data_IF_243185384147
#
_entry.id   IF_243185384147
#
_cell.length_a   1.000
_cell.length_b   1.000
_cell.length_c   1.000
_cell.angle_alpha   90.00
_cell.angle_beta   90.00
_cell.angle_gamma   90.00
#
_symmetry.space_group_name_H-M   'P 1'
#
loop_
_entity.id
_entity.type
_entity.pdbx_description
1 polymer ?
#
# COMPACT_ATOMS: atom_id res chain seq x y z
N UNK A 1 10.16 -9.47 -13.01
CA UNK A 1 10.24 -10.42 -13.74
C UNK A 1 10.33 -9.53 -15.53
N UNK A 2 9.35 -8.61 -15.84
CA UNK A 2 9.57 -8.26 -17.00
C UNK A 2 10.93 -7.21 -17.14
N UNK A 3 11.48 -6.98 -16.35
CA UNK A 3 12.91 -6.59 -15.98
C UNK A 3 14.19 -7.21 -16.51
N UNK A 4 14.01 -8.46 -15.78
CA UNK A 4 14.79 -9.67 -15.89
C UNK A 4 14.81 -9.99 -17.25
N UNK A 5 13.68 -10.88 -18.09
CA UNK A 5 13.50 -11.14 -19.31
C UNK A 5 13.94 -10.22 -20.33
N UNK A 6 13.91 -8.86 -20.12
CA UNK A 6 13.96 -7.53 -20.79
C UNK A 6 15.76 -7.48 -21.17
N UNK A 7 16.52 -7.56 -19.53
CA UNK A 7 17.57 -7.86 -19.59
C UNK A 7 18.62 -8.67 -20.01
N UNK A 8 17.81 -10.15 -20.25
CA UNK A 8 17.95 -11.02 -20.64
C UNK A 8 17.97 -11.49 -22.06
N UNK A 9 16.91 -10.95 -22.61
CA UNK A 9 16.70 -10.55 -24.08
C UNK A 9 17.69 -10.01 -25.13
N UNK A 10 17.73 -8.43 -24.31
CA UNK A 10 19.30 -7.70 -24.62
C UNK A 10 20.88 -8.29 -24.22
N UNK A 11 21.20 -9.11 -23.74
CA UNK A 11 22.28 -9.36 -23.25
C UNK A 11 22.39 -10.77 -24.52
N UNK A 12 21.20 -11.56 -24.59
CA UNK A 12 21.44 -12.44 -25.93
C UNK A 12 21.55 -11.73 -26.87
N UNK A 13 20.90 -10.76 -27.42
CA UNK A 13 21.03 -10.13 -28.63
C UNK A 13 22.32 -9.58 -29.15
N UNK A 14 22.92 -8.97 -27.37
CA UNK A 14 24.12 -8.25 -27.55
C UNK A 14 25.32 -9.20 -27.92
N UNK A 15 25.44 -10.52 -27.21
CA UNK A 15 26.36 -11.52 -26.91
C UNK A 15 26.72 -11.92 -28.53
N UNK A 16 25.33 -12.12 -29.04
CA UNK A 16 25.49 -12.84 -30.62
C UNK A 16 25.87 -12.38 -31.64
N UNK A 17 25.42 -10.74 -31.44
CA UNK A 17 25.90 -9.79 -32.44
C UNK A 17 27.40 -9.53 -32.16
N UNK A 18 27.72 -9.53 -31.17
CA UNK A 18 29.25 -8.99 -30.59
C UNK A 18 29.87 -10.25 -31.16
N UNK A 19 30.10 -11.80 -30.84
CA UNK A 19 30.44 -12.77 -30.98
C UNK A 19 30.62 -12.69 -32.46
N UNK A 20 29.36 -12.64 -33.70
CA UNK A 20 29.15 -12.32 -34.78
C UNK A 20 30.28 -11.52 -35.65
N UNK A 21 30.53 -10.24 -35.20
CA UNK A 21 31.02 -9.53 -35.72
C UNK A 21 32.79 -9.78 -35.01
N UNK A 22 32.49 -10.33 -34.07
CA UNK A 22 34.21 -10.54 -33.59
C UNK A 22 34.99 -11.85 -34.41
N UNK A 23 34.15 -12.15 -34.95
CA UNK A 23 34.44 -13.37 -36.45
C UNK A 23 34.49 -12.96 -37.61
N UNK A 24 33.68 -12.18 -37.98
CA UNK A 24 33.83 -12.08 -39.28
C UNK A 24 34.69 -10.55 -39.63
N UNK A 25 34.97 -9.81 -38.62
CA UNK A 25 36.23 -8.63 -38.72
C UNK A 25 36.99 -8.98 -37.81
N UNK A 26 38.61 -8.60 -38.70
CA UNK A 26 39.95 -8.34 -37.96
C UNK A 26 39.92 -7.22 -37.00
N UNK A 27 40.51 -7.31 -36.05
CA UNK A 27 40.55 -6.54 -35.06
C UNK A 27 42.40 -5.99 -34.62
N UNK A 28 42.59 -6.50 -35.29
CA UNK A 28 44.12 -6.80 -35.00
C UNK A 28 44.77 -5.17 -35.18
N UNK A 29 44.70 -4.13 -35.36
CA UNK A 29 44.91 -2.75 -35.68
C UNK A 29 43.82 -1.57 -35.15
N UNK A 30 44.39 -0.56 -35.06
CA UNK A 30 43.07 0.48 -33.97
C UNK A 30 42.31 1.06 -34.72
N UNK A 31 42.32 0.96 -36.12
CA UNK A 31 41.55 1.64 -37.12
C UNK A 31 40.54 0.24 -37.76
N UNK A 32 40.97 -1.13 -37.85
CA UNK A 32 40.27 -2.19 -37.88
C UNK A 32 39.49 -2.35 -36.47
N UNK A 33 40.24 -2.11 -35.04
CA UNK A 33 39.06 -2.48 -33.96
C UNK A 33 38.11 -1.11 -33.86
N UNK A 34 38.43 0.26 -34.29
CA UNK A 34 37.33 1.05 -34.06
C UNK A 34 36.29 0.70 -35.50
N UNK A 35 36.48 -0.09 -36.51
CA UNK A 35 35.43 -0.21 -37.42
C UNK A 35 34.52 -1.41 -36.42
N UNK A 36 35.40 -2.32 -36.13
CA UNK A 36 34.73 -3.43 -35.51
C UNK A 36 34.02 -2.87 -34.56
N UNK A 37 34.08 -1.86 -34.00
CA UNK A 37 33.28 -1.60 -32.40
C UNK A 37 32.23 -0.92 -33.11
N UNK A 38 32.59 -0.11 -34.20
CA UNK A 38 31.18 0.76 -34.25
C UNK A 38 30.32 0.08 -35.38
N UNK A 39 30.56 -1.43 -35.62
CA UNK A 39 29.54 -2.68 -36.70
C UNK A 39 29.39 -2.78 -35.16
N UNK A 40 29.48 -3.44 -34.11
CA UNK A 40 29.16 -3.96 -33.12
C UNK A 40 28.04 -3.55 -32.52
N UNK A 41 28.15 -2.19 -31.89
CA UNK A 41 27.76 -1.23 -31.22
C UNK A 41 26.61 -0.42 -32.00
N UNK A 42 26.84 0.19 -33.16
CA UNK A 42 25.71 0.69 -33.96
C UNK A 42 24.34 0.42 -34.33
N UNK A 43 24.05 -1.14 -35.08
CA UNK A 43 23.01 -1.96 -35.07
C UNK A 43 22.40 -2.26 -33.33
N UNK A 44 23.00 -2.51 -32.84
CA UNK A 44 22.55 -3.10 -31.05
C UNK A 44 22.12 -1.57 -30.50
N UNK A 45 22.64 0.07 -30.20
CA UNK A 45 21.94 1.30 -30.00
C UNK A 45 21.00 1.31 -31.06
N UNK A 46 20.55 1.17 -32.27
CA UNK A 46 19.55 1.28 -32.86
C UNK A 46 18.25 0.78 -32.26
N UNK A 47 18.77 -0.80 -32.08
CA UNK A 47 17.61 -1.79 -31.33
C UNK A 47 17.27 -1.07 -30.08
N UNK A 48 18.32 -0.93 -29.29
CA UNK A 48 18.11 -0.11 -28.38
C UNK A 48 17.09 1.01 -27.89
N UNK A 49 17.46 1.97 -28.78
CA UNK A 49 16.38 3.35 -29.13
C UNK A 49 14.90 2.68 -29.34
N UNK A 50 14.67 1.88 -30.16
CA UNK A 50 13.56 1.67 -31.22
C UNK A 50 12.72 0.35 -29.78
N UNK A 51 13.35 0.02 -28.98
CA UNK A 51 12.89 -1.13 -27.74
C UNK A 51 13.42 -1.66 -26.71
N UNK A 52 13.03 -0.85 -25.36
CA UNK A 52 14.34 -1.01 -24.42
C UNK A 52 14.37 -2.12 -23.71
N UNK A 53 13.64 -3.44 -24.29
CA UNK A 53 14.60 -4.20 -24.26
C UNK A 53 15.93 -4.84 -24.30
N UNK A 54 16.30 -4.18 -25.65
CA UNK A 54 17.89 -4.60 -25.98
C UNK A 54 18.38 -2.95 -25.20
N UNK A 55 18.04 -2.83 -24.22
CA UNK A 55 19.36 -1.47 -23.86
C UNK A 55 20.46 -1.92 -23.50
N UNK A 56 20.10 -3.35 -22.50
CA UNK A 56 21.88 -3.72 -22.38
C UNK A 56 22.51 -4.22 -23.27
N UNK A 57 21.85 -4.65 -24.84
CA UNK A 57 22.73 -4.77 -26.18
C UNK A 57 23.91 -4.55 -26.53
N UNK A 58 24.34 -3.24 -26.76
CA UNK A 58 25.65 -2.44 -27.05
C UNK A 58 26.45 -2.78 -26.14
N UNK A 59 26.45 -2.45 -24.96
CA UNK A 59 27.40 -3.17 -24.00
C UNK A 59 27.77 -4.65 -23.83
N UNK A 60 26.67 -5.21 -23.99
CA UNK A 60 27.29 -6.85 -24.25
C UNK A 60 27.98 -7.05 -25.05
N UNK A 61 27.10 -6.90 -26.24
CA UNK A 61 28.22 -6.28 -27.41
C UNK A 61 29.87 -6.30 -27.73
N UNK A 62 29.89 -5.16 -27.02
CA UNK A 62 31.22 -4.15 -26.62
C UNK A 62 32.38 -4.76 -26.03
N UNK A 63 31.56 -5.60 -24.71
CA UNK A 63 31.98 -6.56 -24.21
C UNK A 63 32.90 -8.23 -24.96
N UNK A 64 32.29 -8.64 -25.31
CA UNK A 64 32.27 -9.72 -26.48
C UNK A 64 33.26 -9.37 -26.98
N UNK A 65 33.30 -8.32 -27.68
CA UNK A 65 34.39 -7.84 -28.93
C UNK A 65 35.84 -7.21 -28.41
N UNK A 66 35.67 -6.44 -27.04
CA UNK A 66 36.90 -6.28 -26.63
C UNK A 66 37.54 -7.23 -24.98
N UNK A 67 37.22 -8.15 -25.43
CA UNK A 67 37.80 -9.06 -24.03
C UNK A 67 39.52 -8.57 -23.40
N UNK A 68 38.71 -7.82 -21.99
CA UNK A 68 39.84 -6.90 -21.23
C UNK A 68 40.72 -7.77 -20.55
N UNK A 69 40.97 -8.88 -20.05
CA UNK A 69 41.94 -9.68 -19.71
C UNK A 69 41.67 -11.09 -19.07
N UNK A 70 42.58 -11.79 -19.89
CA UNK A 70 42.02 -13.70 -19.81
C UNK A 70 42.89 -14.25 -20.71
N UNK A 71 43.08 -16.10 -20.44
CA UNK A 71 43.47 -16.55 -21.22
C UNK A 71 43.01 -16.23 -22.64
N UNK A 72 43.45 -16.61 -23.57
CA UNK A 72 42.62 -16.09 -24.98
C UNK A 72 41.34 -17.66 -25.12
N UNK A 73 40.15 -17.02 -24.55
CA UNK A 73 39.10 -17.66 -25.10
C UNK A 73 38.76 -17.31 -26.55
N UNK A 74 38.15 -18.59 -27.10
CA UNK A 74 37.59 -18.01 -28.53
C UNK A 74 36.32 -17.35 -28.24
N UNK A 75 36.31 -16.32 -29.53
CA UNK A 75 35.06 -15.36 -29.48
C UNK A 75 33.49 -16.13 -28.67
N UNK A 76 33.35 -17.31 -29.21
CA UNK A 76 32.23 -18.25 -28.70
C UNK A 76 32.00 -18.71 -26.87
N UNK A 77 33.43 -18.62 -26.89
CA UNK A 77 33.87 -19.20 -25.34
C UNK A 77 33.06 -18.18 -24.60
N UNK A 78 33.30 -16.96 -24.46
CA UNK A 78 33.41 -15.53 -24.13
C UNK A 78 31.58 -15.24 -24.00
N UNK A 79 31.08 -15.32 -25.02
CA UNK A 79 29.58 -15.25 -25.75
C UNK A 79 29.10 -15.97 -24.65
N UNK A 80 29.01 -17.83 -24.43
CA UNK A 80 28.74 -18.51 -23.62
C UNK A 80 28.90 -18.28 -22.22
N UNK A 81 30.03 -17.73 -21.75
CA UNK A 81 30.41 -16.98 -20.27
C UNK A 81 29.86 -15.91 -19.96
N UNK A 82 29.25 -15.01 -20.93
CA UNK A 82 28.40 -14.02 -20.80
C UNK A 82 27.06 -14.37 -20.19
N UNK A 83 26.70 -15.06 -20.95
CA UNK A 83 25.56 -15.69 -20.96
C UNK A 83 25.41 -16.28 -19.57
N UNK A 84 25.75 -17.38 -19.25
CA UNK A 84 26.13 -18.13 -17.47
C UNK A 84 25.72 -17.02 -16.99
N UNK A 85 26.95 -16.46 -16.63
CA UNK A 85 27.22 -14.76 -15.50
C UNK A 85 25.81 -14.49 -15.51
N UNK A 86 25.39 -13.98 -16.41
CA UNK A 86 23.79 -12.81 -16.52
C UNK A 86 22.60 -13.72 -16.18
N UNK A 87 22.53 -15.41 -16.87
CA UNK A 87 21.85 -15.84 -16.57
C UNK A 87 21.40 -16.11 -14.95
N UNK A 88 22.75 -16.49 -14.46
CA UNK A 88 22.79 -16.45 -12.62
C UNK A 88 22.74 -16.16 -11.97
N UNK A 89 22.94 -14.31 -12.46
CA UNK A 89 22.76 -13.66 -11.70
C UNK A 89 21.07 -13.08 -11.70
N UNK A 90 20.51 -13.73 -12.99
CA UNK A 90 18.86 -13.18 -13.15
C UNK A 90 18.29 -14.12 -12.15
N UNK A 91 19.09 -15.51 -12.24
CA UNK A 91 18.13 -16.61 -11.23
C UNK A 91 18.10 -16.23 -9.64
N UNK A 92 19.57 -16.33 -9.39
CA UNK A 92 19.99 -15.36 -8.08
C UNK A 92 18.99 -14.04 -7.41
N UNK A 93 18.53 -13.04 -8.27
CA UNK A 93 17.88 -11.64 -8.15
C UNK A 93 16.47 -12.63 -8.23
N UNK A 94 16.03 -12.91 -9.09
CA UNK A 94 14.94 -13.79 -9.08
C UNK A 94 14.23 -14.29 -7.48
N UNK A 95 15.50 -15.14 -7.33
CA UNK A 95 15.18 -16.50 -6.06
C UNK A 95 15.02 -15.06 -4.96
N UNK A 96 15.67 -13.86 -4.63
CA UNK A 96 15.77 -13.10 -3.89
C UNK A 96 14.36 -12.42 -3.78
N UNK A 97 14.05 -12.04 -5.28
CA UNK A 97 12.99 -11.09 -5.31
C UNK A 97 11.71 -12.60 -4.98
N UNK A 98 11.65 -13.91 -4.92
CA UNK A 98 10.71 -14.38 -4.84
C UNK A 98 10.71 -15.19 -3.23
N UNK A 99 11.88 -15.18 -2.63
CA UNK A 99 11.67 -15.90 -1.31
C UNK A 99 11.47 -14.64 -0.13
N UNK A 100 12.31 -12.83 -0.52
CA UNK A 100 12.51 -12.55 0.30
C UNK A 100 11.66 -10.89 0.57
N UNK A 101 11.19 -10.49 -0.51
CA UNK A 101 10.24 -9.90 -1.01
C UNK A 101 9.11 -10.20 -0.56
N UNK A 102 8.24 -10.89 -0.55
CA UNK A 102 7.08 -11.11 -0.63
C UNK A 102 6.68 -11.08 1.12
N UNK A 103 7.39 -11.42 1.71
CA UNK A 103 7.57 -11.98 3.14
C UNK A 103 7.09 -10.13 3.76
N UNK A 104 8.10 -9.01 2.87
CA UNK A 104 8.73 -7.60 3.54
C UNK A 104 7.19 -6.74 3.11
N UNK A 105 6.83 -7.26 1.83
CA UNK A 105 5.36 -6.15 1.17
C UNK A 105 4.21 -6.70 2.24
N UNK A 106 3.84 -7.94 3.30
CA UNK A 106 3.08 -8.13 3.74
C UNK A 106 2.92 -7.37 4.89
N UNK A 107 4.46 -7.64 5.53
CA UNK A 107 4.53 -6.85 6.63
C UNK A 107 4.28 -5.34 6.53
N UNK A 108 4.87 -4.88 5.37
CA UNK A 108 4.85 -3.64 5.45
C UNK A 108 3.04 -2.68 5.17
N UNK A 109 2.29 -3.84 4.11
CA UNK A 109 0.94 -3.83 4.66
C UNK A 109 -0.03 -3.91 5.60
N UNK A 110 0.20 -4.83 6.57
CA UNK A 110 -0.27 -5.08 8.03
C UNK A 110 0.28 -3.79 8.77
N UNK A 111 1.68 -3.46 8.87
CA UNK A 111 2.16 -2.32 9.51
C UNK A 111 1.16 -1.25 9.00
N UNK A 112 1.13 -0.45 7.92
CA UNK A 112 0.27 0.47 7.52
C UNK A 112 -1.12 0.35 7.82
N UNK A 113 -1.66 -0.23 7.54
CA UNK A 113 -3.30 -0.72 7.96
C UNK A 113 -3.12 -0.62 9.43
N UNK A 114 -2.68 -1.09 10.62
CA UNK A 114 -2.26 -1.29 11.87
C UNK A 114 -2.51 0.29 12.35
N UNK A 115 -1.11 1.30 11.58
CA UNK A 115 -0.82 2.85 11.81
C UNK A 115 -1.97 3.36 11.55
N UNK A 116 -3.09 3.08 10.07
CA UNK A 116 -4.42 3.85 9.34
C UNK A 116 -5.16 3.65 11.35
N UNK A 117 -5.10 2.32 11.57
CA UNK A 117 -6.31 1.96 12.48
C UNK A 117 -6.04 2.66 13.59
N UNK A 118 -4.93 2.85 14.15
CA UNK A 118 -4.45 3.80 15.37
C UNK A 118 -4.96 5.16 15.33
N UNK A 119 -4.29 5.56 13.48
CA UNK A 119 -4.30 7.15 13.97
C UNK A 119 -5.93 7.34 13.87
N UNK A 120 -7.21 6.63 13.23
CA UNK A 120 -8.23 6.65 13.18
C UNK A 120 -8.90 6.47 14.52
N UNK A 121 -8.11 5.70 15.61
CA UNK A 121 -8.60 5.78 17.32
C UNK A 121 -8.33 7.17 17.59
N UNK A 122 -7.26 7.72 17.54
CA UNK A 122 -6.64 9.04 17.59
C UNK A 122 -7.70 10.18 17.36
N UNK A 123 -8.27 9.80 15.80
CA UNK A 123 -9.09 10.91 15.61
C UNK A 123 -10.90 10.71 16.01
N UNK A 124 -11.46 9.44 16.43
CA UNK A 124 -12.63 9.97 16.90
C UNK A 124 -12.32 10.33 18.43
N UNK A 125 -11.33 9.68 19.06
CA UNK A 125 -10.83 10.44 20.14
C UNK A 125 -11.07 11.78 20.62
N UNK A 126 -10.46 12.83 19.56
CA UNK A 126 -10.32 13.96 19.48
C UNK A 126 -11.63 14.78 18.73
N UNK A 127 -12.53 13.82 18.19
CA UNK A 127 -13.39 14.21 17.54
C UNK A 127 -14.57 14.79 18.26
N UNK A 128 -14.58 13.31 19.43
CA UNK A 128 -16.12 13.56 20.64
C UNK A 128 -15.53 14.51 21.32
N UNK A 129 -13.68 14.52 22.23
CA UNK A 129 -13.81 15.54 23.04
C UNK A 129 -14.13 17.00 22.78
N UNK A 130 -13.56 17.23 21.38
CA UNK A 130 -13.82 18.64 20.92
C UNK A 130 -15.63 18.78 20.90
N UNK A 131 -16.27 17.84 20.53
CA UNK A 131 -17.94 17.29 20.52
C UNK A 131 -18.46 18.05 21.88
N UNK A 132 -17.91 17.39 22.90
CA UNK A 132 -18.45 17.68 24.02
C UNK A 132 -18.22 19.06 25.13
N UNK A 133 -16.61 18.97 25.22
CA UNK A 133 -15.72 19.76 25.57
C UNK A 133 -15.88 21.57 25.37
N UNK A 134 -15.90 21.81 24.04
CA UNK A 134 -15.92 22.81 23.36
C UNK A 134 -14.94 23.27 23.52
N UNK A 135 -13.89 23.21 23.53
CA UNK A 135 -12.32 23.77 23.48
C UNK A 135 -11.67 23.26 21.76
N UNK A 136 -10.81 24.18 21.31
CA UNK A 136 -9.90 24.19 19.94
C UNK A 136 -9.95 22.69 19.83
N UNK A 137 -9.43 21.99 18.93
CA UNK A 137 -9.18 20.58 18.52
C UNK A 137 -7.65 20.90 17.98
N UNK A 138 -7.13 20.83 18.65
CA UNK A 138 -5.38 20.98 18.40
C UNK A 138 -4.65 19.69 17.86
N UNK A 139 -4.14 19.95 16.64
CA UNK A 139 -3.92 18.16 16.09
C UNK A 139 -4.61 17.62 14.93
N UNK A 140 -5.69 18.23 15.01
CA UNK A 140 -6.72 17.47 13.57
C UNK A 140 -6.25 17.76 12.43
N UNK A 141 -5.51 18.20 11.78
CA UNK A 141 -5.70 18.58 10.61
C UNK A 141 -4.04 17.86 10.60
N UNK A 142 -3.10 17.81 11.66
CA UNK A 142 -1.84 16.88 11.52
C UNK A 142 -2.13 15.30 11.49
N UNK A 143 -3.49 14.89 12.25
CA UNK A 143 -3.84 13.37 11.98
C UNK A 143 -4.80 13.31 10.53
N UNK A 144 -5.35 14.11 9.86
CA UNK A 144 -5.50 14.02 8.90
C UNK A 144 -4.52 14.32 8.01
N UNK A 145 -3.46 14.82 8.00
CA UNK A 145 -2.01 14.47 7.12
C UNK A 145 -1.33 12.99 7.13
N UNK A 146 -1.20 12.67 8.78
CA UNK A 146 -0.57 11.64 8.97
C UNK A 146 -1.80 10.36 8.29
N UNK A 147 -2.87 10.57 8.49
CA UNK A 147 -3.83 9.21 7.98
C UNK A 147 -3.52 9.39 6.43
N UNK A 148 -3.70 10.17 5.74
CA UNK A 148 -3.38 10.73 3.96
C UNK A 148 -1.88 9.95 3.86
N UNK A 149 -1.04 10.41 4.64
CA UNK A 149 0.38 9.93 4.08
C UNK A 149 0.30 8.52 4.08
N UNK A 150 -0.23 7.70 5.34
CA UNK A 150 0.42 6.14 5.95
C UNK A 150 -0.97 5.32 5.00
N UNK A 151 -2.27 6.24 4.11
CA UNK A 151 -3.06 5.39 3.26
C UNK A 151 -2.30 5.51 2.14
N UNK A 152 -1.86 6.33 1.56
CA UNK A 152 -0.74 6.64 -0.11
C UNK A 152 0.15 5.43 0.23
N UNK A 153 1.17 5.32 1.49
CA UNK A 153 2.11 4.20 1.43
C UNK A 153 1.55 2.64 1.67
N UNK A 154 0.21 2.61 1.76
CA UNK A 154 -0.65 1.34 2.35
C UNK A 154 -0.92 0.92 -0.18
N UNK A 155 -1.32 1.94 -0.60
CA UNK A 155 -1.82 1.84 -1.71
C UNK A 155 -0.82 1.27 -2.60
N UNK A 156 0.60 1.74 -2.52
CA UNK A 156 1.80 1.24 -2.55
C UNK A 156 1.84 -0.39 -2.24
N UNK A 157 2.40 -0.83 -0.93
CA UNK A 157 2.23 -2.53 -0.85
C UNK A 157 0.93 -3.25 -1.26
N UNK A 158 -0.33 -2.65 -1.73
CA UNK A 158 -1.32 -2.93 -2.65
C UNK A 158 -1.43 -3.41 -3.71
N UNK A 159 -0.22 -2.22 -4.31
CA UNK A 159 -0.53 -2.30 -5.84
C UNK A 159 0.98 -3.60 -5.80
N UNK A 160 2.01 -3.46 -5.14
CA UNK A 160 2.79 -4.53 -5.66
C UNK A 160 2.81 -5.75 -5.20
N UNK A 161 1.52 -6.33 -4.39
CA UNK A 161 0.69 -7.56 -3.95
C UNK A 161 0.14 -7.83 -5.23
N UNK A 162 -0.81 -6.89 -5.55
CA UNK A 162 -1.73 -7.16 -6.82
C UNK A 162 -0.96 -7.70 -7.95
N UNK A 163 0.42 -7.19 -8.08
CA UNK A 163 1.08 -7.54 -8.66
C UNK A 163 2.19 -8.87 -8.89
N UNK A 164 2.48 -9.37 -7.74
CA UNK A 164 3.43 -10.76 -6.96
C UNK A 164 1.67 -11.70 -7.36
N UNK A 165 0.32 -11.36 -7.07
CA UNK A 165 -0.47 -12.39 -7.62
C UNK A 165 -0.37 -12.77 -9.27
N UNK A 166 -0.63 -11.40 -10.39
CA UNK A 166 -0.76 -11.75 -11.49
C UNK A 166 0.77 -12.58 -11.83
N UNK A 167 1.67 -13.02 -11.72
CA UNK A 167 2.41 -14.02 -11.83
C UNK A 167 2.29 -15.05 -11.16
N UNK A 168 1.46 -15.58 -10.63
CA UNK A 168 0.86 -16.67 -9.63
C UNK A 168 2.05 -17.42 -8.83
N UNK A 169 2.37 -16.36 -8.01
CA UNK A 169 4.02 -16.71 -7.13
C UNK A 169 3.03 -16.58 -5.74
N UNK A 170 1.50 -16.47 -5.49
CA UNK A 170 1.23 -16.19 -4.24
C UNK A 170 0.02 -16.28 -4.36
N UNK A 171 -0.15 -17.22 -3.64
CA UNK A 171 -2.14 -17.78 -2.98
C UNK A 171 -2.48 -17.65 -1.85
N UNK A 172 -2.13 -15.99 -1.64
CA UNK A 172 -2.37 -15.25 -0.61
C UNK A 172 -3.20 -14.22 -0.61
N UNK A 173 -4.29 -14.15 0.66
CA UNK A 173 -5.65 -13.36 0.24
C UNK A 173 -5.38 -12.18 -0.46
N UNK A 174 -6.28 -11.43 -0.66
CA UNK A 174 -6.68 -10.50 -1.56
C UNK A 174 -6.61 -8.99 -0.38
N UNK A 175 -5.45 -8.01 -0.06
CA UNK A 175 -5.05 -6.93 0.61
C UNK A 175 -6.32 -6.16 0.45
N UNK A 176 -6.72 -5.71 -0.98
CA UNK A 176 -7.55 -4.81 -1.74
C UNK A 176 -9.10 -4.43 -1.03
N UNK A 177 -9.34 -5.71 -0.01
CA UNK A 177 -10.51 -5.42 0.50
C UNK A 177 -10.46 -4.27 1.86
N UNK A 178 -9.16 -5.23 2.16
CA UNK A 178 -8.80 -4.16 3.97
C UNK A 178 -8.66 -2.85 3.50
N UNK A 179 -7.82 -3.06 2.41
CA UNK A 179 -7.05 -1.34 2.35
C UNK A 179 -8.69 -0.66 2.03
N UNK A 180 -9.64 -1.11 1.17
CA UNK A 180 -11.30 0.05 1.20
C UNK A 180 -11.73 -0.25 1.86
N UNK A 181 -12.13 -1.29 2.85
CA UNK A 181 -12.55 -0.91 4.54
C UNK A 181 -12.05 0.17 5.31
N UNK A 182 -10.71 0.54 5.17
CA UNK A 182 -10.01 1.23 5.72
C UNK A 182 -10.24 2.98 5.18
N UNK A 183 -10.73 2.38 4.03
CA UNK A 183 -11.01 4.05 3.17
C UNK A 183 -12.24 4.31 3.71
N UNK A 184 -13.73 3.44 3.95
CA UNK A 184 -14.70 3.78 3.99
C UNK A 184 -14.75 4.08 5.80
N UNK A 185 -13.94 3.44 6.75
CA UNK A 185 -13.96 4.00 7.77
C UNK A 185 -13.45 5.23 8.17
N UNK A 186 -12.33 6.11 7.21
CA UNK A 186 -11.80 6.54 7.18
C UNK A 186 -12.84 8.26 6.71
N UNK A 187 -13.92 7.24 5.59
CA UNK A 187 -14.86 8.86 4.96
C UNK A 187 -15.58 9.13 5.95
N UNK A 188 -15.95 7.86 6.91
CA UNK A 188 -16.98 7.83 8.11
C UNK A 188 -16.77 8.59 9.27
N UNK A 189 -15.75 8.69 9.71
CA UNK A 189 -15.11 9.29 10.52
C UNK A 189 -14.74 11.00 10.22
N UNK A 190 -14.67 11.30 8.43
CA UNK A 190 -14.90 12.70 8.04
C UNK A 190 -16.20 12.93 8.43
N UNK A 191 -17.12 12.19 8.02
CA UNK A 191 -18.71 12.68 8.37
C UNK A 191 -19.00 13.25 9.63
N UNK A 192 -18.42 12.05 10.39
CA UNK A 192 -18.73 12.07 11.94
C UNK A 192 -17.64 13.77 12.32
N UNK A 193 -16.63 13.66 11.74
CA UNK A 193 -15.92 15.33 11.85
C UNK A 193 -16.47 16.35 11.42
N UNK A 194 -17.62 16.20 10.16
CA UNK A 194 -18.20 17.76 10.19
C UNK A 194 -19.64 17.53 10.78
N UNK A 195 -19.87 16.09 11.41
CA UNK A 195 -21.38 16.58 12.14
C UNK A 195 -20.81 17.25 13.84
N UNK A 196 -19.51 17.20 13.91
CA UNK A 196 -18.94 17.88 15.13
C UNK A 196 -18.16 19.19 15.10
N UNK A 197 -18.53 19.73 13.97
CA UNK A 197 -18.32 20.94 13.75
C UNK A 197 -18.10 22.52 14.44
N UNK A 198 -19.70 21.78 15.56
CA UNK A 198 -19.61 22.64 16.91
C UNK A 198 -19.86 22.18 18.01
N UNK A 199 -19.93 22.77 19.00
CA UNK A 199 -20.36 21.72 20.61
C UNK A 199 -21.97 21.01 20.31
N UNK A 200 -22.63 20.25 21.30
CA UNK A 200 -23.67 19.90 21.41
C UNK A 200 -24.44 21.20 22.19
N UNK A 201 -25.80 21.57 22.04
CA UNK A 201 -26.55 22.58 22.58
C UNK A 201 -26.31 21.70 24.41
N UNK A 202 -26.21 22.58 25.48
CA UNK A 202 -25.74 22.45 26.93
C UNK A 202 -27.04 21.24 27.61
N UNK A 203 -28.63 21.31 26.62
CA UNK A 203 -29.27 19.92 27.34
C UNK A 203 -28.71 19.10 26.33
N UNK A 204 -28.81 18.72 25.11
CA UNK A 204 -27.90 17.96 24.44
C UNK A 204 -27.20 16.83 24.74
N UNK A 205 -25.87 18.01 25.23
CA UNK A 205 -24.84 17.60 25.52
C UNK A 205 -24.82 16.58 26.59
N UNK A 206 -25.58 17.20 28.27
CA UNK A 206 -25.71 16.60 29.11
C UNK A 206 -26.73 15.45 29.23
N UNK A 207 -27.34 14.97 28.50
CA UNK A 207 -28.00 13.85 27.67
C UNK A 207 -27.13 12.82 26.97
N UNK A 208 -26.53 13.39 26.40
CA UNK A 208 -25.36 11.85 25.53
C UNK A 208 -24.30 11.76 25.56
N UNK A 209 -23.59 12.96 27.00
CA UNK A 209 -22.18 12.93 27.29
C UNK A 209 -21.65 11.61 27.79
N UNK A 210 -22.50 10.78 28.40
CA UNK A 210 -21.98 9.35 28.84
C UNK A 210 -21.98 8.67 27.70
N UNK A 211 -23.02 8.54 27.32
CA UNK A 211 -23.22 7.30 25.75
C UNK A 211 -22.16 7.58 24.56
N UNK A 212 -21.86 8.84 24.33
CA UNK A 212 -21.44 8.91 23.61
C UNK A 212 -19.41 9.17 23.81
N UNK A 213 -19.30 9.02 25.26
CA UNK A 213 -18.00 8.91 25.94
C UNK A 213 -17.65 7.05 25.86
N UNK A 214 -18.88 6.39 26.24
CA UNK A 214 -18.64 5.00 25.98
C UNK A 214 -18.49 4.67 24.58
N UNK A 215 -19.31 5.20 23.46
CA UNK A 215 -19.13 4.60 22.47
C UNK A 215 -17.57 5.30 21.33
N UNK A 216 -17.22 6.55 21.71
CA UNK A 216 -15.80 6.76 21.82
C UNK A 216 -14.81 5.88 21.85
N UNK A 217 -14.85 5.29 23.12
CA UNK A 217 -13.98 4.34 23.49
C UNK A 217 -13.72 2.97 23.09
N UNK A 218 -15.16 2.57 23.03
CA UNK A 218 -15.49 1.50 22.21
C UNK A 218 -15.21 1.05 21.05
N UNK A 219 -15.21 2.23 19.86
CA UNK A 219 -14.50 2.50 18.33
C UNK A 219 -12.92 2.40 18.40
N UNK A 220 -12.44 3.33 19.48
CA UNK A 220 -11.39 3.25 19.83
C UNK A 220 -10.39 2.24 19.98
N UNK A 221 -11.20 1.35 21.20
CA UNK A 221 -10.63 0.21 21.47
C UNK A 221 -10.60 -0.55 20.58
N UNK A 222 -11.89 -0.57 19.54
CA UNK A 222 -11.75 -1.65 18.40
C UNK A 222 -10.61 -1.77 17.43
N UNK A 223 -10.22 -0.49 17.20
CA UNK A 223 -9.63 0.13 16.28
C UNK A 223 -8.20 -0.11 16.42
N UNK A 224 -7.98 0.34 17.55
CA UNK A 224 -6.75 -0.44 18.39
C UNK A 224 -6.24 -1.72 18.33
N UNK A 225 -7.39 -2.58 18.89
CA UNK A 225 -7.18 -3.97 18.59
C UNK A 225 -7.10 -4.42 17.52
N UNK A 226 -7.85 -4.01 16.33
CA UNK A 226 -7.44 -4.71 15.14
C UNK A 226 -6.03 -3.95 14.94
N UNK A 227 -5.71 -3.29 15.08
CA UNK A 227 -3.69 -2.19 14.84
C UNK A 227 -3.24 -3.53 15.39
N UNK A 228 -3.67 -4.20 16.71
CA UNK A 228 -2.50 -5.00 17.58
C UNK A 228 -2.73 -6.25 16.41
N UNK A 229 -3.84 -6.94 16.30
CA UNK A 229 -4.18 -8.14 15.60
C UNK A 229 -3.71 -8.03 14.63
N UNK A 230 -3.25 -7.36 13.40
CA UNK A 230 -2.91 -7.14 12.27
C UNK A 230 -0.99 -7.04 12.65
N UNK A 231 -0.49 -6.50 13.55
CA UNK A 231 1.24 -6.63 13.63
C UNK A 231 1.33 -8.20 14.23
N UNK A 232 0.26 -8.40 15.59
CA UNK A 232 0.86 -9.97 15.43
C UNK A 232 0.27 -11.15 15.27
N UNK A 233 -0.42 -10.78 14.09
CA UNK A 233 -0.91 -11.99 12.91
C UNK A 233 -2.20 -12.91 14.30
N UNK A 234 -2.94 -11.99 15.37
CA UNK A 234 -3.86 -12.59 16.14
C UNK A 234 -5.07 -11.85 15.36
N UNK A 235 -6.30 -12.90 15.97
CA UNK A 235 -7.72 -12.54 15.58
C UNK A 235 -8.12 -11.01 16.52
N UNK A 236 -8.58 -10.30 15.00
CA UNK A 236 -9.60 -9.02 15.24
C UNK A 236 -10.62 -9.09 16.18
N UNK A 237 -10.69 -7.99 17.21
CA UNK A 237 -11.94 -8.05 17.87
C UNK A 237 -13.17 -8.14 17.43
N UNK A 238 -14.25 -8.39 18.15
CA UNK A 238 -15.22 -8.51 17.82
C UNK A 238 -16.14 -7.33 17.81
N UNK A 239 -17.30 -7.16 17.01
CA UNK A 239 -17.91 -5.63 17.45
C UNK A 239 -18.85 -5.72 17.88
N UNK A 240 -19.20 -7.23 19.11
CA UNK A 240 -20.55 -7.01 19.99
C UNK A 240 -19.93 -5.62 21.05
N UNK A 241 -19.01 -5.59 21.31
CA UNK A 241 -19.48 -4.51 22.54
C UNK A 241 -19.61 -2.64 21.93
N UNK A 242 -19.36 -2.92 20.66
CA UNK A 242 -19.56 -1.63 20.09
C UNK A 242 -20.73 -1.30 19.82
N UNK A 243 -21.59 -2.41 19.16
CA UNK A 243 -22.81 -2.61 18.68
C UNK A 243 -23.91 -2.36 20.04
N UNK A 244 -23.39 -2.89 21.14
CA UNK A 244 -23.72 -2.71 22.63
C UNK A 244 -23.94 -1.21 22.87
N UNK A 245 -22.57 -0.21 22.90
CA UNK A 245 -22.98 0.82 23.14
C UNK A 245 -23.49 1.86 21.80
N UNK A 246 -23.55 1.44 20.99
CA UNK A 246 -24.32 2.09 19.37
C UNK A 246 -25.90 2.18 19.60
N UNK A 247 -26.44 1.03 20.69
CA UNK A 247 -27.23 0.59 20.60
C UNK A 247 -27.80 1.55 21.44
N UNK A 248 -27.28 1.84 22.91
CA UNK A 248 -27.53 2.13 24.14
C UNK A 248 -27.33 3.84 23.70
N UNK A 249 -26.66 4.76 22.55
CA UNK A 249 -26.13 5.73 22.28
C UNK A 249 -27.84 6.22 21.13
N UNK A 250 -28.14 5.23 20.67
CA UNK A 250 -28.95 5.52 19.53
C UNK A 250 -30.48 5.46 20.82
N UNK A 251 -30.66 4.61 21.95
CA UNK A 251 -31.58 4.80 22.31
C UNK A 251 -31.82 6.07 23.32
N UNK A 252 -30.48 6.34 23.72
CA UNK A 252 -30.81 8.23 24.33
C UNK A 252 -31.17 8.89 23.49
N UNK A 253 -30.83 8.87 22.11
CA UNK A 253 -30.96 9.85 21.23
C UNK A 253 -32.45 9.95 20.98
N UNK A 254 -33.38 8.56 20.37
CA UNK A 254 -34.43 8.58 20.49
C UNK A 254 -35.39 8.65 22.02
N UNK A 255 -35.12 8.59 22.86
CA UNK A 255 -35.45 9.31 23.97
C UNK A 255 -35.81 10.84 24.10
N UNK A 256 -34.58 11.61 23.82
CA UNK A 256 -34.27 13.16 23.65
C UNK A 256 -35.45 13.40 22.25
N UNK A 257 -35.36 12.73 21.33
CA UNK A 257 -36.23 13.22 20.31
C UNK A 257 -37.83 12.78 21.00
N UNK A 258 -38.32 12.05 21.72
CA UNK A 258 -39.76 11.64 21.95
C UNK A 258 -39.96 12.79 23.11
N UNK A 259 -39.18 13.38 23.81
CA UNK A 259 -39.48 14.56 24.85
C UNK A 259 -39.25 15.83 24.41
N UNK A 260 -39.24 15.98 22.49
CA UNK A 260 -39.15 17.43 22.19
C UNK A 260 -37.78 17.74 22.56
N UNK A 261 -36.85 17.83 22.86
CA UNK A 261 -35.99 18.41 22.85
C UNK A 261 -35.07 18.90 21.91
N UNK A 262 -35.45 18.40 20.40
CA UNK A 262 -34.74 19.03 19.34
C UNK A 262 -35.58 19.84 18.93
N UNK A 263 -36.85 20.46 19.32
CA UNK A 263 -38.12 21.08 18.83
C UNK A 263 -37.81 22.42 18.32
N UNK A 264 -37.02 22.99 19.73
CA UNK A 264 -36.57 24.48 19.53
C UNK A 264 -34.97 24.90 19.00
N UNK A 265 -34.99 23.83 18.41
CA UNK A 265 -33.20 23.80 17.99
C UNK A 265 -33.27 23.96 16.45
N UNK A 266 -32.51 24.81 15.77
CA UNK A 266 -32.15 25.59 14.67
C UNK A 266 -32.00 24.46 13.71
N UNK A 267 -32.13 24.20 12.58
CA UNK A 267 -32.57 23.09 11.40
C UNK A 267 -31.27 22.08 11.39
N UNK A 268 -30.46 23.32 11.10
CA UNK A 268 -28.74 23.08 10.72
C UNK A 268 -28.15 22.21 12.65
N UNK A 269 -28.56 22.69 13.36
CA UNK A 269 -27.97 22.19 14.89
C UNK A 269 -29.18 20.37 14.50
N UNK A 270 -30.15 20.29 14.26
CA UNK A 270 -31.03 18.86 14.18
C UNK A 270 -30.06 18.16 13.74
N UNK A 271 -29.95 19.13 12.28
CA UNK A 271 -29.51 18.00 10.89
C UNK A 271 -28.10 17.55 11.44
N UNK A 272 -26.93 18.13 11.80
CA UNK A 272 -25.77 17.89 12.51
C UNK A 272 -25.89 16.70 13.66
N UNK A 273 -26.88 16.49 14.55
CA UNK A 273 -27.23 15.74 15.88
C UNK A 273 -27.50 14.30 14.92
N UNK A 274 -28.56 14.62 14.04
CA UNK A 274 -29.02 13.18 13.17
C UNK A 274 -27.77 12.78 12.42
N UNK A 275 -27.34 13.55 11.80
CA UNK A 275 -25.88 13.12 10.67
C UNK A 275 -24.41 12.51 11.73
N UNK A 276 -24.54 12.96 12.82
CA UNK A 276 -23.85 12.13 13.80
C UNK A 276 -23.96 11.16 14.34
N UNK A 277 -25.50 10.73 14.63
CA UNK A 277 -25.99 9.27 14.59
C UNK A 277 -25.89 8.63 13.26
N UNK A 278 -26.23 8.95 12.69
CA UNK A 278 -26.16 8.33 11.15
C UNK A 278 -24.63 7.42 10.99
N UNK A 279 -23.91 8.77 11.36
CA UNK A 279 -22.21 8.57 10.70
C UNK A 279 -21.80 7.18 11.92
N UNK A 280 -22.01 6.95 12.98
CA UNK A 280 -21.71 6.16 13.72
C UNK A 280 -22.45 4.72 13.74
N UNK A 281 -23.50 4.72 12.95
CA UNK A 281 -24.34 3.77 12.71
C UNK A 281 -23.62 2.91 11.13
N UNK A 282 -23.54 3.73 10.06
CA UNK A 282 -22.60 3.10 9.32
C UNK A 282 -21.20 2.92 9.55
N UNK A 283 -20.06 3.65 10.41
CA UNK A 283 -18.84 3.27 11.05
C UNK A 283 -19.14 1.64 11.94
N UNK A 284 -19.90 1.60 11.78
CA UNK A 284 -20.50 0.28 13.11
C UNK A 284 -20.72 -0.80 12.01
N UNK A 285 -20.86 -0.64 10.79
CA UNK A 285 -20.97 -1.82 9.28
C UNK A 285 -19.65 -1.81 9.19
N UNK A 286 -19.26 -0.63 9.09
CA UNK A 286 -17.14 -0.22 8.67
C UNK A 286 -16.19 -1.33 9.21
N UNK A 287 -16.40 -0.94 11.03
CA UNK A 287 -15.70 -1.84 11.56
C UNK A 287 -15.91 -3.21 11.95
N UNK A 288 -16.83 -3.54 11.48
CA UNK A 288 -17.39 -5.08 11.70
C UNK A 288 -16.55 -5.72 10.55
N UNK A 289 -16.95 -4.97 9.26
CA UNK A 289 -16.03 -5.41 8.03
C UNK A 289 -14.35 -5.62 8.07
N UNK A 290 -14.11 -4.66 8.78
CA UNK A 290 -12.34 -3.92 9.39
C UNK A 290 -12.03 -4.93 9.94
N UNK A 291 -12.63 -5.74 10.53
CA UNK A 291 -12.23 -6.71 11.84
C UNK A 291 -12.30 -8.13 11.21
N UNK A 292 -13.66 -8.48 9.97
CA UNK A 292 -13.65 -9.61 9.30
C UNK A 292 -12.61 -9.58 8.14
N UNK A 293 -12.08 -8.67 7.52
CA UNK A 293 -10.83 -8.35 6.70
C UNK A 293 -9.51 -8.57 7.29
N UNK A 294 -9.59 -7.95 8.62
CA UNK A 294 -8.17 -8.24 9.24
C UNK A 294 -7.90 -9.87 9.46
N UNK A 295 -9.02 -10.67 10.23
CA UNK A 295 -9.00 -11.68 10.31
C UNK A 295 -8.54 -12.76 9.09
N UNK A 296 -9.04 -12.40 7.81
CA UNK A 296 -9.27 -13.16 6.54
C UNK A 296 -7.49 -12.83 5.84
N UNK A 297 -6.62 -11.57 6.21
CA UNK A 297 -5.79 -11.14 5.98
C UNK A 297 -4.84 -12.21 6.73
N UNK A 298 -5.21 -12.39 8.64
CA UNK A 298 -4.13 -13.32 9.16
C UNK A 298 -4.23 -14.24 9.13
N UNK A 299 -5.34 -15.19 8.38
CA UNK A 299 -5.33 -16.82 8.07
C UNK A 299 -4.49 -17.36 6.70
N UNK A 300 -4.23 -16.02 6.13
CA UNK A 300 -4.05 -16.44 4.97
C UNK A 300 -2.50 -16.83 4.56
#
# INVERSE_FOLDING_TARGET
>A
MKAAADRMVGTLAGALWGGLVSIALSHQGEVQTGLAVLAAVAPTALLAALNSSFRVAPITALIVLLPTSGPALTPLAYALERIVEITLGIAIGVGVALFVLPARARGLLAGSAARIAELNAELVEALIAGLIGGEGRPGLASLHASIRATLRQMDGAVDEAARERRTHLSDHADPEPLARTLYRVRHDLVMIGRACAAPLPPAIDAALRETLLGLRDRVAQMLRGTAKALRAGDQAPSPDDFRTSLSAYVKAMDTLRAQGATRDLPGDEVGRIYALRFGFEQLGDDLADLSARANELVQS
#
